data_IF_187741887359
#
_entry.id   IF_187741887359
#
_cell.length_a   1.000
_cell.length_b   1.000
_cell.length_c   1.000
_cell.angle_alpha   90.00
_cell.angle_beta   90.00
_cell.angle_gamma   90.00
#
_symmetry.space_group_name_H-M   'P 1'
#
loop_
_entity.id
_entity.type
_entity.pdbx_description
1 polymer ?
#
# COMPACT_ATOMS: atom_id res chain seq x y z
N UNK A 1 1.19 48.73 75.68
CA UNK A 1 0.66 47.53 75.33
C UNK A 1 0.31 47.75 73.72
N UNK A 2 0.47 47.28 72.73
CA UNK A 2 0.92 47.31 71.33
C UNK A 2 1.12 46.04 70.92
N UNK A 3 -0.26 45.55 70.07
CA UNK A 3 -0.59 43.99 69.41
C UNK A 3 0.05 43.90 68.11
N UNK A 4 1.27 43.24 67.75
CA UNK A 4 1.83 43.50 66.08
C UNK A 4 0.98 42.34 65.79
N UNK A 5 0.59 42.59 64.76
CA UNK A 5 -0.19 41.99 63.77
C UNK A 5 0.23 41.02 62.20
N UNK A 6 0.91 39.58 62.56
CA UNK A 6 1.09 38.98 61.58
C UNK A 6 0.70 38.78 60.70
N UNK A 7 0.90 39.06 58.82
CA UNK A 7 0.29 38.80 58.19
C UNK A 7 0.78 37.88 57.39
N UNK A 8 -0.21 36.83 57.42
CA UNK A 8 0.51 35.30 56.47
C UNK A 8 0.20 35.53 55.39
N UNK A 9 1.08 35.49 54.52
CA UNK A 9 1.54 35.51 53.29
C UNK A 9 1.37 34.32 52.32
N UNK A 10 -0.01 33.89 51.79
CA UNK A 10 -0.25 33.12 50.57
C UNK A 10 0.78 32.57 49.69
N UNK A 11 1.62 31.84 49.64
CA UNK A 11 2.33 31.12 48.42
C UNK A 11 1.59 30.67 47.45
N UNK A 12 1.61 31.51 45.95
CA UNK A 12 0.66 30.54 45.07
C UNK A 12 1.53 29.64 44.38
N UNK A 13 1.22 28.08 44.04
CA UNK A 13 2.08 27.45 43.83
C UNK A 13 1.55 27.25 42.19
N UNK A 14 2.14 28.27 41.07
CA UNK A 14 1.77 27.84 39.72
C UNK A 14 2.29 26.07 39.47
N UNK A 15 1.29 25.67 39.15
CA UNK A 15 1.85 24.61 38.47
C UNK A 15 2.24 24.43 37.22
N UNK A 16 3.13 24.34 36.50
CA UNK A 16 3.41 24.81 35.22
C UNK A 16 3.14 22.85 34.84
N UNK A 17 2.34 22.81 33.86
CA UNK A 17 1.98 21.10 33.21
C UNK A 17 2.83 21.16 32.52
N UNK A 18 3.63 20.08 31.69
CA UNK A 18 4.51 19.94 31.45
C UNK A 18 3.26 19.62 30.31
N UNK A 19 2.71 19.59 28.84
CA UNK A 19 2.55 19.11 28.18
C UNK A 19 3.49 17.72 27.38
N UNK A 20 4.02 16.90 27.94
CA UNK A 20 4.15 15.69 26.60
C UNK A 20 3.45 15.47 25.93
N UNK A 21 4.51 16.13 24.62
CA UNK A 21 4.10 15.94 23.58
C UNK A 21 4.41 14.50 22.59
N UNK A 22 3.63 13.17 23.10
CA UNK A 22 3.57 11.81 22.26
C UNK A 22 3.84 12.06 20.96
N UNK A 23 5.66 11.97 20.40
CA UNK A 23 5.58 11.53 19.51
C UNK A 23 5.23 10.24 18.63
N UNK A 24 4.04 10.74 17.34
CA UNK A 24 3.63 9.33 16.92
C UNK A 24 5.05 8.98 16.75
N UNK A 25 4.93 7.62 16.83
CA UNK A 25 5.99 7.07 15.97
C UNK A 25 5.94 7.41 14.04
N UNK A 26 6.64 7.76 13.66
CA UNK A 26 6.45 7.55 11.99
C UNK A 26 6.89 5.99 11.44
N UNK A 27 5.15 5.85 11.39
CA UNK A 27 5.30 4.11 10.93
C UNK A 27 6.73 3.60 10.18
N UNK A 28 7.27 2.84 10.44
CA UNK A 28 8.81 2.60 9.65
C UNK A 28 8.56 2.55 8.18
N UNK A 29 8.91 3.13 7.50
CA UNK A 29 8.89 3.07 6.25
C UNK A 29 9.22 1.51 5.83
N UNK A 30 8.30 0.61 5.39
CA UNK A 30 8.72 -0.76 5.61
C UNK A 30 9.55 -0.53 4.17
N UNK A 31 10.86 -1.74 4.43
CA UNK A 31 11.58 -1.58 3.23
C UNK A 31 11.31 -2.31 1.82
N UNK A 32 10.31 -2.08 1.65
CA UNK A 32 9.77 -2.65 0.44
C UNK A 32 10.80 -2.01 -0.91
N UNK A 33 11.50 -3.17 -1.32
CA UNK A 33 12.15 -3.06 -2.72
C UNK A 33 11.36 -1.99 -3.83
N UNK A 34 12.10 -1.39 -4.61
CA UNK A 34 11.69 -0.81 -5.92
C UNK A 34 11.83 -1.93 -6.85
N UNK A 35 11.38 -2.47 -7.79
CA UNK A 35 10.91 -3.25 -8.73
C UNK A 35 10.46 -2.14 -10.17
N UNK A 36 11.03 -1.67 -11.07
CA UNK A 36 10.43 -1.78 -12.73
C UNK A 36 10.29 -2.53 -13.34
N UNK A 37 8.91 -2.26 -13.66
CA UNK A 37 7.82 -3.09 -14.65
C UNK A 37 9.01 -3.44 -16.20
N UNK A 38 9.32 -2.02 -16.39
CA UNK A 38 10.31 -2.04 -17.53
C UNK A 38 11.72 -2.39 -17.51
N UNK A 39 12.35 -2.81 -16.69
CA UNK A 39 13.62 -3.46 -16.26
C UNK A 39 13.92 -3.98 -17.23
N UNK A 40 15.29 -4.10 -18.05
CA UNK A 40 15.34 -4.97 -19.26
C UNK A 40 15.37 -6.32 -19.11
N UNK A 41 15.73 -7.24 -18.19
CA UNK A 41 15.95 -8.26 -17.73
C UNK A 41 14.28 -8.97 -17.64
N UNK A 42 13.24 -8.48 -17.81
CA UNK A 42 11.75 -8.97 -17.84
C UNK A 42 10.64 -8.35 -18.55
N UNK A 43 11.15 -6.84 -18.63
CA UNK A 43 10.14 -5.95 -19.43
C UNK A 43 10.27 -6.69 -21.00
N UNK A 44 10.57 -7.38 -21.78
CA UNK A 44 9.93 -7.91 -22.92
C UNK A 44 9.21 -9.19 -22.88
N UNK A 45 9.16 -9.90 -21.90
CA UNK A 45 8.45 -11.11 -21.38
C UNK A 45 6.93 -10.83 -21.75
N UNK A 46 6.21 -11.57 -22.17
CA UNK A 46 4.98 -11.92 -22.13
C UNK A 46 4.29 -11.56 -20.81
N UNK A 47 2.97 -10.64 -20.73
CA UNK A 47 2.65 -11.24 -19.26
C UNK A 47 1.26 -11.85 -19.66
N UNK A 48 1.43 -12.98 -18.24
CA UNK A 48 0.68 -14.06 -18.71
C UNK A 48 0.98 -15.03 -19.83
N UNK A 49 -0.23 -15.06 -20.39
CA UNK A 49 -0.41 -15.54 -21.61
C UNK A 49 -0.67 -15.08 -22.76
N UNK A 50 -0.54 -13.84 -22.72
CA UNK A 50 -1.05 -12.76 -23.81
C UNK A 50 0.00 -12.90 -24.65
N UNK A 51 -0.20 -12.76 -26.07
CA UNK A 51 0.69 -12.62 -27.06
C UNK A 51 0.93 -11.22 -27.72
N UNK A 52 0.48 -10.13 -27.11
CA UNK A 52 0.68 -8.85 -27.49
C UNK A 52 1.03 -7.64 -26.34
N UNK A 53 0.67 -8.06 -24.63
CA UNK A 53 1.19 -7.37 -23.49
C UNK A 53 2.58 -8.19 -22.90
N UNK A 54 3.14 -7.23 -22.72
CA UNK A 54 4.40 -7.72 -21.73
C UNK A 54 4.49 -7.40 -20.49
N UNK A 55 5.07 -7.87 -19.53
CA UNK A 55 5.35 -6.83 -18.11
C UNK A 55 5.56 -5.27 -18.76
N UNK A 56 6.76 -5.50 -19.26
CA UNK A 56 7.22 -3.86 -19.58
C UNK A 56 5.99 -2.75 -20.10
N UNK A 57 4.61 -3.76 -20.71
CA UNK A 57 3.80 -2.84 -21.21
C UNK A 57 2.89 -2.17 -20.06
N UNK A 58 2.54 -3.77 -19.57
CA UNK A 58 1.19 -3.78 -18.60
C UNK A 58 1.18 -4.67 -17.69
N UNK A 59 2.74 -4.41 -16.98
CA UNK A 59 3.02 -5.97 -15.68
C UNK A 59 2.84 -4.61 -14.35
N UNK A 60 1.84 -3.72 -14.71
CA UNK A 60 2.47 -2.91 -13.01
C UNK A 60 1.42 -3.37 -12.02
N UNK A 61 0.50 -4.09 -12.04
CA UNK A 61 0.05 -5.38 -10.93
C UNK A 61 0.71 -6.35 -10.77
N UNK A 62 1.43 -6.92 -11.58
CA UNK A 62 2.51 -8.14 -11.24
C UNK A 62 3.75 -7.25 -10.70
N UNK A 63 4.16 -6.59 -10.75
CA UNK A 63 5.71 -5.51 -10.68
C UNK A 63 5.16 -4.97 -9.08
N UNK A 64 3.77 -4.57 -9.05
CA UNK A 64 3.47 -3.79 -7.72
C UNK A 64 3.43 -5.46 -6.31
N UNK A 65 2.50 -6.45 -6.71
CA UNK A 65 2.73 -7.66 -6.03
C UNK A 65 4.25 -8.25 -5.74
N UNK A 66 4.49 -8.32 -6.53
CA UNK A 66 6.31 -8.47 -6.55
C UNK A 66 6.94 -7.87 -5.26
N UNK A 67 6.46 -6.58 -5.45
CA UNK A 67 7.13 -5.57 -4.35
C UNK A 67 6.64 -5.99 -3.13
N UNK A 68 5.11 -6.16 -2.88
CA UNK A 68 4.74 -6.34 -1.51
C UNK A 68 4.82 -7.75 -1.13
N UNK A 69 5.33 -8.81 -1.75
CA UNK A 69 5.65 -9.76 -1.43
C UNK A 69 7.20 -9.94 -0.49
N UNK A 70 8.25 -9.04 -1.77
CA UNK A 70 9.37 -8.89 -1.22
C UNK A 70 9.37 -7.88 -0.04
N UNK A 71 8.79 -7.31 0.00
CA UNK A 71 8.64 -5.91 1.43
C UNK A 71 8.06 -6.55 2.68
N UNK A 72 7.12 -8.11 2.33
CA UNK A 72 6.91 -8.62 3.79
C UNK A 72 8.58 -10.19 4.30
N UNK A 73 9.35 -9.70 3.12
CA UNK A 73 10.81 -11.04 2.93
C UNK A 73 10.46 -12.34 2.01
N UNK A 74 9.43 -11.93 1.02
CA UNK A 74 9.53 -13.39 0.33
C UNK A 74 9.83 -13.00 -0.81
N UNK A 75 11.33 -12.36 -1.33
CA UNK A 75 11.82 -12.20 -2.67
C UNK A 75 11.42 -12.75 -3.75
N UNK A 76 10.43 -12.18 -4.62
CA UNK A 76 10.11 -12.75 -5.37
C UNK A 76 10.39 -11.43 -6.97
N UNK A 77 10.91 -12.11 -8.17
CA UNK A 77 10.93 -10.91 -9.06
C UNK A 77 10.07 -11.27 -10.01
N UNK A 78 9.43 -10.06 -10.95
CA UNK A 78 8.15 -9.76 -11.88
C UNK A 78 8.36 -10.76 -12.71
N UNK A 79 9.54 -11.27 -13.17
CA UNK A 79 9.30 -12.61 -14.19
C UNK A 79 9.09 -13.75 -13.29
N UNK A 80 9.77 -13.94 -12.24
CA UNK A 80 9.52 -15.13 -11.50
C UNK A 80 7.96 -15.33 -10.98
N UNK A 81 7.44 -14.50 -11.16
CA UNK A 81 6.06 -14.32 -10.41
C UNK A 81 5.49 -14.28 -11.20
N UNK A 82 5.33 -14.06 -12.88
CA UNK A 82 4.88 -14.24 -13.85
C UNK A 82 4.77 -15.32 -14.32
N UNK A 83 5.85 -15.94 -14.26
CA UNK A 83 6.27 -17.28 -14.62
C UNK A 83 5.18 -18.24 -13.61
N UNK A 84 5.23 -18.13 -12.52
CA UNK A 84 4.59 -18.73 -11.42
C UNK A 84 3.17 -18.91 -11.66
N UNK A 85 2.29 -17.29 -11.79
CA UNK A 85 0.69 -17.15 -12.17
C UNK A 85 0.68 -18.02 -13.44
N UNK A 86 1.54 -17.73 -14.82
CA UNK A 86 1.13 -18.64 -15.75
C UNK A 86 1.52 -19.57 -15.65
N UNK A 87 1.55 -20.58 -14.57
CA UNK A 87 1.32 -22.29 -14.51
C UNK A 87 0.61 -22.38 -13.76
N UNK A 88 0.18 -21.62 -12.79
CA UNK A 88 -0.83 -21.89 -11.99
C UNK A 88 -2.58 -21.25 -11.82
N UNK A 89 -2.57 -20.58 -13.04
CA UNK A 89 -3.79 -20.20 -13.44
C UNK A 89 -4.13 -18.33 -12.40
N UNK A 90 -2.86 -18.13 -12.49
CA UNK A 90 -2.87 -17.06 -12.12
C UNK A 90 -3.76 -15.27 -12.30
N UNK A 91 -4.12 -15.47 -13.90
CA UNK A 91 -4.57 -14.89 -14.63
C UNK A 91 -5.67 -15.47 -14.96
N UNK A 92 -6.62 -14.42 -15.47
CA UNK A 92 -7.98 -14.25 -16.05
C UNK A 92 -7.40 -13.78 -17.31
N UNK A 93 -8.20 -13.64 -18.66
CA UNK A 93 -8.55 -13.12 -19.98
C UNK A 93 -7.02 -12.74 -20.16
N UNK A 94 -5.77 -14.06 -20.00
CA UNK A 94 -4.71 -14.25 -20.08
C UNK A 94 -3.56 -13.19 -19.60
N UNK A 95 -3.59 -11.84 -19.05
CA UNK A 95 -3.04 -11.21 -18.29
C UNK A 95 -3.16 -10.50 -17.20
N UNK A 96 -4.73 -10.61 -16.73
CA UNK A 96 -5.70 -9.89 -15.47
C UNK A 96 -5.28 -10.65 -14.19
N UNK A 97 -4.64 -9.89 -13.69
CA UNK A 97 -3.69 -10.40 -12.53
C UNK A 97 -5.03 -10.88 -11.05
N UNK A 98 -4.75 -12.11 -10.94
CA UNK A 98 -5.81 -12.72 -9.83
C UNK A 98 -4.56 -12.08 -8.40
N UNK A 99 -5.34 -11.10 -7.48
CA UNK A 99 -4.80 -10.84 -6.69
C UNK A 99 -4.63 -11.84 -5.22
N UNK A 100 -5.37 -12.78 -5.23
CA UNK A 100 -5.42 -13.76 -3.92
C UNK A 100 -4.32 -14.69 -4.33
N UNK A 101 -4.20 -15.26 -5.60
CA UNK A 101 -3.79 -16.26 -6.38
C UNK A 101 -1.62 -15.62 -6.21
N UNK A 102 -2.02 -14.32 -6.54
CA UNK A 102 -0.85 -13.47 -6.72
C UNK A 102 0.32 -13.88 -5.45
N UNK A 103 -0.52 -14.13 -4.65
CA UNK A 103 0.32 -14.22 -3.46
C UNK A 103 0.59 -15.33 -2.51
N UNK A 104 0.10 -16.78 -2.99
CA UNK A 104 0.50 -18.12 -3.30
C UNK A 104 2.01 -18.29 -3.17
N UNK A 105 2.67 -18.27 -3.68
CA UNK A 105 4.32 -18.49 -3.78
C UNK A 105 4.35 -17.84 -2.33
N UNK A 106 4.16 -17.76 -1.39
CA UNK A 106 4.47 -17.15 0.13
C UNK A 106 4.00 -18.36 0.73
N UNK A 107 3.57 -19.49 0.62
CA UNK A 107 3.11 -20.27 1.62
C UNK A 107 1.93 -19.92 2.39
N UNK A 108 1.29 -18.90 2.08
CA UNK A 108 -0.06 -18.16 3.18
C UNK A 108 0.92 -17.82 4.18
N UNK A 109 2.02 -16.88 3.91
CA UNK A 109 2.83 -16.54 5.09
C UNK A 109 2.29 -14.74 4.53
N UNK A 110 1.79 -14.51 3.09
CA UNK A 110 1.20 -13.31 2.92
C UNK A 110 -0.15 -13.77 2.64
N UNK A 111 -1.21 -12.94 2.92
CA UNK A 111 -2.34 -12.93 2.49
C UNK A 111 -3.00 -11.96 1.92
N UNK A 112 -3.70 -11.69 0.68
CA UNK A 112 -4.95 -10.55 0.23
C UNK A 112 -6.00 -10.53 1.48
N UNK A 113 -5.83 -9.63 2.13
CA UNK A 113 -7.05 -9.07 2.93
C UNK A 113 -8.05 -8.60 2.01
N UNK A 114 -9.31 -8.84 1.72
CA UNK A 114 -10.35 -8.71 0.83
C UNK A 114 -11.16 -7.59 2.60
N UNK A 115 -11.10 -5.98 1.75
CA UNK A 115 -11.67 -5.31 2.80
C UNK A 115 -13.08 -5.03 2.16
N UNK A 116 -14.14 -5.49 3.23
CA UNK A 116 -15.52 -4.67 2.98
C UNK A 116 -15.75 -3.26 3.60
N UNK A 117 -16.06 -2.04 2.36
CA UNK A 117 -16.10 -0.70 2.34
C UNK A 117 -17.76 -0.62 2.83
N UNK A 118 -17.77 -0.40 4.04
CA UNK A 118 -19.71 -0.36 4.06
C UNK A 118 -19.97 0.76 2.63
N UNK A 119 -21.31 0.17 2.72
CA UNK A 119 -22.53 1.25 1.52
C UNK A 119 -22.05 1.01 0.19
N UNK A 120 -20.27 0.08 -0.01
CA UNK A 120 -20.39 -0.35 -1.37
C UNK A 120 -21.54 -1.51 -1.71
N UNK A 121 -21.93 -1.97 -2.19
CA UNK A 121 -22.58 -3.53 -2.67
C UNK A 121 -21.52 -4.33 -3.08
N UNK A 122 -21.82 -5.77 -2.13
CA UNK A 122 -20.45 -6.68 -2.47
C UNK A 122 -20.55 -7.07 -3.67
N UNK A 123 -19.53 -6.50 -4.43
CA UNK A 123 -19.37 -6.65 -5.82
C UNK A 123 -19.06 -8.25 -5.67
N UNK A 124 -19.25 -9.28 -7.05
CA UNK A 124 -19.27 -10.60 -7.02
C UNK A 124 -17.87 -11.03 -6.16
N UNK A 125 -17.92 -11.79 -5.08
CA UNK A 125 -17.04 -12.00 -4.62
C UNK A 125 -16.57 -13.60 -4.14
N UNK A 126 -16.12 -14.07 -5.84
CA UNK A 126 -16.00 -14.96 -6.18
C UNK A 126 -14.59 -15.18 -6.26
N UNK A 127 -13.63 -15.49 -5.00
CA UNK A 127 -12.63 -15.82 -5.15
C UNK A 127 -11.62 -15.20 -6.19
N UNK A 128 -11.00 -13.97 -5.87
CA UNK A 128 -9.71 -13.52 -6.96
C UNK A 128 -10.17 -12.54 -7.96
N UNK A 129 -11.43 -12.75 -8.33
CA UNK A 129 -11.75 -11.54 -9.13
C UNK A 129 -12.01 -10.73 -8.85
N UNK A 130 -11.48 -9.52 -9.04
CA UNK A 130 -12.00 -8.10 -9.40
C UNK A 130 -12.99 -7.30 -8.01
N UNK A 131 -12.29 -7.55 -7.00
CA UNK A 131 -13.18 -6.47 -6.22
C UNK A 131 -12.15 -4.95 -5.88
N UNK A 132 -12.81 -4.34 -6.69
CA UNK A 132 -12.77 -2.92 -6.94
C UNK A 132 -12.98 -2.37 -5.68
N UNK A 133 -12.78 -2.71 -4.85
CA UNK A 133 -12.88 -2.31 -2.89
C UNK A 133 -12.29 -0.56 -3.00
N UNK A 134 -12.86 0.45 -2.80
CA UNK A 134 -12.16 1.55 -2.90
C UNK A 134 -12.17 1.91 -0.86
N UNK A 135 -11.51 1.73 -0.11
CA UNK A 135 -11.48 2.15 1.09
C UNK A 135 -11.19 3.93 1.33
N UNK A 136 -11.44 4.36 2.42
CA UNK A 136 -11.40 5.64 2.54
C UNK A 136 -9.65 5.66 2.69
N UNK A 137 -9.29 7.11 2.65
CA UNK A 137 -7.74 7.66 3.06
C UNK A 137 -7.57 7.06 4.03
N UNK A 138 -8.20 7.20 5.49
CA UNK A 138 -8.50 6.98 6.74
C UNK A 138 -8.15 5.65 6.98
N UNK A 139 -9.22 4.59 6.23
CA UNK A 139 -9.03 2.90 6.18
C UNK A 139 -7.27 2.63 5.90
N UNK A 140 -7.06 3.29 4.59
CA UNK A 140 -5.67 3.54 3.86
C UNK A 140 -4.47 3.48 4.59
N UNK A 141 -4.37 4.48 5.87
CA UNK A 141 -3.58 5.08 6.74
C UNK A 141 -3.67 3.65 7.86
N UNK A 142 -4.62 3.54 8.40
CA UNK A 142 -4.98 2.55 9.42
C UNK A 142 -3.80 0.83 9.13
N UNK A 143 -4.64 0.67 8.04
CA UNK A 143 -3.94 -0.98 6.95
C UNK A 143 -2.48 -0.39 7.42
N UNK A 144 -1.91 0.69 6.68
CA UNK A 144 -0.10 0.80 6.88
C UNK A 144 0.39 0.88 8.19
N UNK A 145 -0.06 1.34 9.12
CA UNK A 145 0.18 1.71 10.53
C UNK A 145 -0.21 0.59 11.33
N UNK A 146 -0.56 -0.89 10.66
CA UNK A 146 -0.80 -1.91 11.25
C UNK A 146 0.45 -2.60 10.20
N UNK A 147 1.69 -2.28 9.53
CA UNK A 147 1.93 -2.85 8.71
C UNK A 147 2.19 -3.67 7.86
N UNK A 148 0.38 -3.11 6.99
CA UNK A 148 0.33 -4.10 6.33
C UNK A 148 0.63 -3.00 4.44
N UNK A 149 0.62 -3.49 3.89
CA UNK A 149 1.24 -3.05 2.39
C UNK A 149 -0.82 -3.26 0.99
N UNK A 150 -0.16 -1.72 0.46
CA UNK A 150 -1.39 -1.64 -0.35
C UNK A 150 -1.03 -1.37 -1.57
N UNK A 151 -2.26 -1.88 -2.61
CA UNK A 151 -1.49 -1.62 -3.91
C UNK A 151 -2.71 -1.04 -4.40
N UNK A 152 -2.89 0.00 -4.85
CA UNK A 152 -3.67 0.77 -4.98
C UNK A 152 -3.66 1.04 -6.47
N UNK A 153 -4.94 1.19 -6.94
CA UNK A 153 -5.39 1.73 -8.56
C UNK A 153 -5.10 3.43 -8.70
N UNK A 154 -4.41 3.60 -9.83
CA UNK A 154 -4.56 5.23 -9.88
C UNK A 154 -4.46 5.23 -12.21
N UNK A 155 -4.24 6.08 -12.25
CA UNK A 155 -4.54 7.14 -13.82
C UNK A 155 -2.91 7.12 -14.21
N UNK A 156 -2.51 6.67 -15.31
CA UNK A 156 -0.94 7.01 -15.88
C UNK A 156 -1.64 6.89 -17.52
N UNK A 157 -1.52 8.43 -17.62
CA UNK A 157 -1.71 8.59 -19.23
C UNK A 157 -2.67 8.66 -19.57
N UNK A 158 -3.89 8.53 -18.78
CA UNK A 158 -5.37 8.29 -18.97
C UNK A 158 -5.49 6.33 -18.92
N UNK A 159 -4.69 5.65 -18.46
CA UNK A 159 -4.56 4.08 -18.60
C UNK A 159 -4.62 3.77 -17.32
N UNK A 160 -5.06 2.36 -16.95
CA UNK A 160 -4.89 2.33 -15.38
C UNK A 160 -3.79 1.51 -14.98
N UNK A 161 -3.45 1.94 -13.93
CA UNK A 161 -1.82 1.98 -13.37
C UNK A 161 -1.80 1.54 -11.65
N UNK A 162 -1.05 0.45 -11.40
CA UNK A 162 -1.28 0.02 -10.09
C UNK A 162 0.42 0.76 -9.22
N UNK A 163 0.73 1.10 -8.22
CA UNK A 163 1.42 1.50 -7.22
C UNK A 163 1.19 0.94 -6.20
N UNK A 164 2.42 0.72 -4.97
CA UNK A 164 2.22 0.33 -3.80
C UNK A 164 2.20 1.41 -2.65
N UNK A 165 1.50 1.35 -2.12
CA UNK A 165 1.24 2.75 -0.99
C UNK A 165 2.50 1.71 0.45
N UNK A 166 2.78 2.27 0.48
CA UNK A 166 4.60 1.60 1.43
C UNK A 166 4.32 2.36 3.02
N UNK A 167 3.87 3.38 3.04
CA UNK A 167 3.50 4.09 4.51
C UNK A 167 2.91 5.64 4.25
N UNK A 168 3.01 6.60 5.32
CA UNK A 168 2.15 7.52 5.00
C UNK A 168 2.81 8.74 6.33
N UNK A 169 2.81 9.94 5.91
CA UNK A 169 3.07 10.71 6.87
C UNK A 169 1.43 11.79 7.12
N UNK A 170 0.71 11.84 8.03
CA UNK A 170 -0.57 12.33 8.01
C UNK A 170 -1.21 12.06 6.46
N UNK A 171 -1.67 12.93 5.66
CA UNK A 171 -2.44 12.86 4.33
C UNK A 171 -1.49 12.36 3.17
N UNK A 172 -0.48 12.46 3.15
CA UNK A 172 1.04 12.06 2.75
C UNK A 172 1.40 10.68 2.49
N UNK A 173 0.70 9.94 1.07
CA UNK A 173 1.36 8.67 1.55
C UNK A 173 2.15 8.54 0.17
N UNK A 174 3.55 7.35 0.61
CA UNK A 174 4.66 7.17 0.23
C UNK A 174 4.00 5.85 -0.86
N UNK A 175 4.39 6.23 -1.75
CA UNK A 175 4.36 4.93 -3.00
C UNK A 175 5.98 4.81 -3.56
N UNK A 176 5.95 3.11 -3.94
CA UNK A 176 7.37 2.46 -4.41
C UNK A 176 5.65 2.49 -6.22
N UNK A 177 6.72 3.18 -7.75
CA UNK A 177 5.71 3.21 -8.53
C UNK A 177 6.53 2.33 -9.61
N UNK A 178 6.26 0.89 -10.05
CA UNK A 178 7.04 -0.09 -11.01
C UNK A 178 7.18 0.86 -12.61
N UNK A 179 6.37 1.68 -12.68
CA UNK A 179 6.01 2.43 -13.83
C UNK A 179 7.48 3.11 -13.78
N UNK A 180 7.99 4.27 -12.82
CA UNK A 180 9.10 4.81 -12.71
C UNK A 180 10.16 4.13 -12.32
N UNK A 181 10.42 3.34 -11.53
CA UNK A 181 10.99 2.34 -11.18
C UNK A 181 11.70 3.02 -9.61
N UNK A 182 10.82 4.04 -9.25
CA UNK A 182 11.02 4.62 -8.05
C UNK A 182 10.11 4.90 -7.26
N UNK A 183 10.14 5.77 -6.16
CA UNK A 183 9.79 6.19 -4.71
C UNK A 183 9.64 7.54 -4.87
N UNK A 184 8.18 7.96 -4.38
CA UNK A 184 7.62 9.29 -4.21
C UNK A 184 6.24 9.83 -3.39
N UNK A 185 5.70 10.43 -3.29
CA UNK A 185 4.19 10.98 -2.73
C UNK A 185 3.56 10.22 -3.79
N UNK A 186 2.11 9.61 -3.17
CA UNK A 186 1.24 10.00 -4.13
C UNK A 186 0.62 11.12 -4.31
N UNK A 187 0.92 12.37 -3.64
CA UNK A 187 0.06 13.74 -4.14
C UNK A 187 1.30 14.14 -5.00
N UNK A 188 2.72 13.71 -5.26
CA UNK A 188 2.89 14.68 -6.04
C UNK A 188 2.81 14.18 -7.50
N UNK A 189 2.72 13.21 -7.43
CA UNK A 189 2.60 12.36 -8.81
C UNK A 189 1.00 12.11 -9.28
N UNK A 190 0.19 11.60 -8.62
CA UNK A 190 -1.43 11.61 -9.14
C UNK A 190 -2.67 12.23 -8.44
N UNK A 191 -2.15 13.29 -7.09
CA UNK A 191 -2.71 14.15 -6.40
C UNK A 191 -3.24 13.34 -5.21
N UNK A 192 -4.15 13.67 -4.08
CA UNK A 192 -4.72 13.38 -3.36
C UNK A 192 -5.47 11.82 -3.10
N UNK A 193 -5.20 11.52 -1.92
CA UNK A 193 -5.96 10.23 -2.12
C UNK A 193 -7.11 9.65 -2.73
N UNK A 194 -7.85 10.95 -2.11
CA UNK A 194 -9.65 11.08 -3.20
C UNK A 194 -9.70 11.29 -3.98
N UNK A 195 -9.11 11.62 -5.22
CA UNK A 195 -8.92 12.27 -6.11
C UNK A 195 -8.36 11.25 -7.45
N UNK A 196 -7.38 10.19 -6.55
CA UNK A 196 -5.96 9.48 -7.69
C UNK A 196 -5.95 8.08 -7.52
N UNK A 197 -6.96 7.64 -5.85
CA UNK A 197 -7.41 6.34 -6.16
C UNK A 197 -8.62 6.15 -6.52
N UNK A 198 -8.27 4.71 -7.16
CA UNK A 198 -10.09 4.75 -7.96
C UNK A 198 -10.54 2.87 -7.38
N UNK A 199 -9.30 2.17 -7.13
CA UNK A 199 -9.44 0.47 -6.25
C UNK A 199 -8.16 0.31 -5.70
N UNK A 200 -8.29 -0.48 -4.00
CA UNK A 200 -7.09 -0.63 -3.30
C UNK A 200 -6.73 -1.92 -3.09
N UNK A 201 -5.68 -2.31 -2.97
CA UNK A 201 -5.59 -4.21 -2.39
C UNK A 201 -5.15 -4.48 -1.55
N UNK A 202 -5.39 -4.45 -0.57
CA UNK A 202 -4.40 -4.87 0.94
C UNK A 202 -4.24 -6.23 1.13
N UNK A 203 -3.31 -6.24 1.46
CA UNK A 203 -2.15 -7.39 1.87
C UNK A 203 -1.42 -7.43 3.48
N UNK A 204 -1.94 -8.40 3.76
CA UNK A 204 -1.33 -8.83 5.25
C UNK A 204 -0.50 -9.22 5.22
N UNK A 205 0.60 -9.38 6.41
CA UNK A 205 1.75 -10.64 6.60
C UNK A 205 1.30 -11.57 8.30
N UNK A 206 1.29 -12.61 7.64
CA UNK A 206 1.11 -13.38 9.06
C UNK A 206 2.15 -13.10 10.22
#
# INVERSE_FOLDING_TARGET
MTRGSVRRGTACVLTVGALLATAVPASATSSVPIYGQRAVRWAHQNLGSDPVDTIGSAGCALTATAMVQAGFGYPITPDALNSWLTQHGGYIQNDLLLWRTAVLPTGGAVRWKWMHVPGIAPQLRTDDQDINDLPTAAIARQELDQGHLVVAEVRLYGGMHFVVLTGHQGDSFFINDPWFADRTTLAARYGSYASAVHSAQVYVHN
#
